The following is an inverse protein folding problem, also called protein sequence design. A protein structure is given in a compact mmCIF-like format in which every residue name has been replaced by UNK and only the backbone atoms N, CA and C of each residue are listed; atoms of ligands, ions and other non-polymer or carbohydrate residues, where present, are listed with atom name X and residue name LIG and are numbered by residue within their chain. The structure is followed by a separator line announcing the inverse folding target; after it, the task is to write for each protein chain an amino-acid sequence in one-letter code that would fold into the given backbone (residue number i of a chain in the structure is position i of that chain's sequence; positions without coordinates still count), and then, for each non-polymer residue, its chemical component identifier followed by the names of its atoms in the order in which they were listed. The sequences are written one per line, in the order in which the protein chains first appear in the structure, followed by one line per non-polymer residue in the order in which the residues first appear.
data_IF_320755767158
#
_entry.id   IF_320755767158
#
_cell.length_a   1.000
_cell.length_b   1.000
_cell.length_c   1.000
_cell.angle_alpha   90.00
_cell.angle_beta   90.00
_cell.angle_gamma   90.00
#
_symmetry.space_group_name_H-M   'P 1'
#
loop_
_entity.id
_entity.type
_entity.pdbx_description
1 polymer ?
#
# COMPACT_ATOMS: atom_id res chain seq x y z
N UNK A 1 -6.67 12.40 19.17
CA UNK A 1 -6.45 13.41 19.38
C UNK A 1 -4.38 12.93 20.06
N UNK A 2 -4.48 12.22 20.83
CA UNK A 2 -3.43 11.79 21.29
C UNK A 2 -2.08 11.18 19.99
N UNK A 3 -2.81 10.17 19.29
CA UNK A 3 -1.81 10.41 17.62
C UNK A 3 -1.58 11.31 16.92
N UNK A 4 -2.69 12.37 16.74
CA UNK A 4 -2.36 13.72 15.71
C UNK A 4 -1.04 14.05 16.60
N UNK A 5 -0.58 14.46 18.42
CA UNK A 5 0.15 15.47 18.85
C UNK A 5 1.63 14.62 18.87
N UNK A 6 1.18 12.89 18.67
CA UNK A 6 2.65 12.37 18.54
C UNK A 6 3.48 12.32 17.29
N UNK A 7 2.17 12.48 16.22
CA UNK A 7 2.78 11.80 14.84
C UNK A 7 2.79 12.91 13.56
N UNK A 8 2.36 13.93 14.02
CA UNK A 8 2.37 15.26 13.28
C UNK A 8 1.71 15.31 11.84
N UNK A 9 0.48 14.62 12.21
CA UNK A 9 -0.36 14.20 10.78
C UNK A 9 -1.12 15.42 10.37
N UNK A 10 -1.04 15.54 9.04
CA UNK A 10 -1.79 16.71 8.49
C UNK A 10 -3.24 16.97 8.94
N UNK A 11 -3.74 18.06 8.83
CA UNK A 11 -5.23 18.14 8.90
C UNK A 11 -6.26 17.23 8.13
N UNK A 12 -5.58 17.63 6.77
CA UNK A 12 -6.40 16.48 5.52
C UNK A 12 -6.62 15.07 5.77
N UNK A 13 -5.17 14.45 6.28
CA UNK A 13 -5.18 12.89 6.56
C UNK A 13 -6.13 12.60 8.10
N UNK A 14 -6.23 13.71 8.70
CA UNK A 14 -7.27 13.48 9.94
C UNK A 14 -8.74 13.17 9.86
N UNK A 15 -9.08 13.85 8.74
CA UNK A 15 -10.46 14.28 8.35
C UNK A 15 -10.39 13.10 7.28
N UNK A 16 -9.85 12.53 6.55
CA UNK A 16 -9.80 11.49 5.56
C UNK A 16 -9.71 10.24 6.59
N UNK A 17 -8.83 10.05 7.61
CA UNK A 17 -9.32 9.12 8.22
C UNK A 17 -10.92 9.17 9.40
N UNK A 18 -11.09 10.05 9.64
CA UNK A 18 -12.95 9.91 9.86
C UNK A 18 -13.56 9.67 9.40
N UNK A 19 -13.33 9.94 7.99
CA UNK A 19 -14.39 8.77 6.96
C UNK A 19 -14.00 7.50 6.51
N UNK A 20 -12.58 7.10 6.83
CA UNK A 20 -12.17 6.21 6.19
C UNK A 20 -12.68 4.98 7.10
N UNK A 21 -12.80 5.10 8.55
CA UNK A 21 -13.55 3.73 9.04
C UNK A 21 -15.23 3.49 8.73
N UNK A 22 -15.74 4.11 7.73
CA UNK A 22 -17.04 3.82 7.96
C UNK A 22 -17.04 3.07 6.41
N UNK A 23 -16.08 4.31 5.45
CA UNK A 23 -15.74 3.47 4.38
C UNK A 23 -15.11 2.25 3.82
N UNK A 24 -14.14 1.60 4.83
CA UNK A 24 -13.52 0.50 4.68
C UNK A 24 -14.28 -0.69 4.21
N UNK A 25 -15.19 -1.12 4.54
CA UNK A 25 -16.07 -1.93 3.47
C UNK A 25 -16.51 -2.08 2.91
N UNK A 26 -16.75 -0.84 1.86
CA UNK A 26 -17.22 -0.49 0.77
C UNK A 26 -15.75 -0.42 -0.04
N UNK A 27 -15.10 -0.16 0.15
CA UNK A 27 -13.24 -0.13 -0.37
C UNK A 27 -12.80 -1.59 -0.66
N UNK A 28 -12.46 -2.10 1.04
CA UNK A 28 -12.10 -3.54 0.32
C UNK A 28 -13.06 -4.22 -0.45
N UNK A 29 -14.72 -4.44 -0.77
CA UNK A 29 -15.27 -5.05 -1.73
C UNK A 29 -15.40 -4.54 -3.12
N UNK A 30 -14.36 -3.61 -3.41
CA UNK A 30 -14.06 -2.77 -4.63
C UNK A 30 -13.07 -3.06 -4.89
N UNK A 31 -12.00 -3.55 -4.14
CA UNK A 31 -10.63 -4.56 -4.68
C UNK A 31 -10.96 -5.57 -5.01
N UNK A 32 -11.71 -6.12 -4.46
CA UNK A 32 -12.39 -7.76 -4.83
C UNK A 32 -13.53 -7.68 -6.06
N UNK A 33 -13.73 -6.62 -7.08
CA UNK A 33 -14.52 -6.37 -7.89
C UNK A 33 -13.66 -6.94 -9.27
N UNK A 34 -14.03 -7.44 -9.83
CA UNK A 34 -13.48 -8.19 -11.31
C UNK A 34 -12.29 -9.42 -11.33
N UNK A 35 -11.45 -8.94 -12.02
CA UNK A 35 -10.11 -10.62 -12.22
C UNK A 35 -9.82 -10.47 -11.08
N UNK A 36 -9.90 -11.89 -10.22
CA UNK A 36 -8.99 -11.58 -8.67
C UNK A 36 -8.38 -12.75 -9.40
N UNK A 37 -6.81 -12.95 -8.67
CA UNK A 37 -6.04 -13.44 -8.78
C UNK A 37 -5.10 -13.50 -7.65
N UNK A 38 -4.50 -15.08 -7.13
CA UNK A 38 -3.99 -15.33 -5.80
C UNK A 38 -3.21 -14.06 -5.14
N UNK A 39 -2.96 -13.16 -4.54
CA UNK A 39 -2.45 -12.14 -3.64
C UNK A 39 -1.49 -13.37 -2.36
N UNK A 40 -0.52 -12.26 -2.50
CA UNK A 40 0.60 -12.28 -1.43
C UNK A 40 0.23 -11.96 -0.11
N UNK A 41 -0.76 -11.08 -0.20
CA UNK A 41 -1.62 -9.97 0.99
C UNK A 41 -0.58 -9.50 2.29
N UNK A 42 0.93 -9.97 2.03
CA UNK A 42 2.20 -8.75 3.03
C UNK A 42 3.39 -9.12 1.84
N UNK A 43 3.06 -8.23 0.83
CA UNK A 43 3.84 -8.38 -0.26
C UNK A 43 4.96 -6.87 -0.44
N UNK A 44 6.07 -6.76 0.61
CA UNK A 44 6.89 -6.17 1.22
C UNK A 44 8.35 -6.45 1.43
N UNK A 45 9.10 -5.70 1.18
CA UNK A 45 10.92 -6.04 0.86
C UNK A 45 11.24 -7.15 2.11
N UNK A 46 10.95 -6.67 3.45
CA UNK A 46 11.32 -7.29 4.69
C UNK A 46 10.60 -8.69 4.14
N UNK A 47 9.78 -9.14 3.75
CA UNK A 47 9.49 -10.44 3.08
C UNK A 47 10.35 -11.30 1.51
N UNK A 48 11.05 -10.36 1.33
CA UNK A 48 12.03 -10.61 0.19
C UNK A 48 13.36 -10.42 0.41
N UNK A 49 13.87 -11.66 -0.48
CA UNK A 49 15.58 -12.15 -0.48
C UNK A 49 16.23 -12.15 -1.97
N UNK A 50 17.33 -11.88 -1.83
CA UNK A 50 18.34 -11.71 -2.76
C UNK A 50 18.94 -13.23 -2.67
N UNK A 51 19.47 -14.11 -3.13
CA UNK A 51 20.71 -15.03 -2.80
C UNK A 51 21.87 -14.45 -3.71
N UNK A 52 23.37 -14.95 -3.50
CA UNK A 52 24.58 -14.30 -3.83
C UNK A 52 24.48 -14.29 -5.73
N UNK A 53 23.37 -15.29 -5.79
CA UNK A 53 23.55 -15.59 -7.59
C UNK A 53 22.64 -14.98 -8.06
N UNK A 54 21.52 -13.94 -7.31
CA UNK A 54 20.67 -12.80 -7.42
C UNK A 54 19.64 -13.54 -8.25
N UNK A 55 19.06 -14.77 -7.22
CA UNK A 55 17.54 -15.27 -7.30
C UNK A 55 16.74 -14.87 -6.50
N UNK A 56 15.62 -14.48 -6.59
CA UNK A 56 14.90 -13.84 -5.96
C UNK A 56 13.97 -14.65 -5.20
N UNK A 57 13.47 -14.57 -3.83
CA UNK A 57 12.90 -15.61 -3.12
C UNK A 57 11.90 -14.62 -1.97
N UNK A 58 10.67 -15.21 -2.22
CA UNK A 58 9.64 -14.39 -1.43
C UNK A 58 9.18 -15.71 -0.92
N UNK A 59 9.01 -14.77 0.35
CA UNK A 59 8.77 -15.74 2.45
C UNK A 59 7.37 -14.94 2.65
N UNK A 60 6.99 -15.77 3.39
CA UNK A 60 5.79 -15.27 4.75
C UNK A 60 4.53 -15.37 4.17
N UNK A 61 3.96 -16.39 3.28
CA UNK A 61 2.70 -16.17 2.68
C UNK A 61 1.02 -16.57 3.72
N UNK A 62 1.42 -16.12 5.19
CA UNK A 62 0.51 -16.17 5.95
C UNK A 62 -0.60 -15.43 6.16
N UNK A 63 -0.46 -14.38 4.96
CA UNK A 63 -1.56 -13.71 4.50
C UNK A 63 -2.28 -14.34 3.00
N UNK A 64 -1.58 -15.35 2.84
CA UNK A 64 -2.10 -15.57 1.11
C UNK A 64 -3.51 -15.69 0.83
N UNK A 65 -4.09 -15.15 -0.02
CA UNK A 65 -5.52 -14.90 -0.66
C UNK A 65 -5.82 -14.79 -2.24
N UNK A 66 -7.39 -14.86 -2.09
CA UNK A 66 -7.47 -14.01 -3.50
C UNK A 66 -8.21 -12.48 -3.50
N UNK A 67 -7.37 -12.01 -4.40
CA UNK A 67 -7.88 -9.88 -4.67
C UNK A 67 -7.36 -9.79 -5.73
N UNK A 68 -7.14 -8.22 -5.96
CA UNK A 68 -7.04 -8.30 -7.10
C UNK A 68 -5.15 -7.74 -7.29
N UNK A 69 -5.20 -8.12 -8.04
CA UNK A 69 -3.55 -8.36 -8.66
C UNK A 69 -2.33 -7.18 -8.65
N UNK A 70 -3.20 -5.49 -8.49
CA UNK A 70 -2.79 -4.32 -8.13
C UNK A 70 -2.39 -4.04 -6.40
N UNK A 71 -2.91 -5.11 -5.74
CA UNK A 71 -3.37 -4.97 -4.14
C UNK A 71 -1.58 -4.68 -3.76
N UNK A 72 -0.69 -6.21 -4.52
CA UNK A 72 0.29 -6.35 -4.08
C UNK A 72 1.86 -5.31 -4.42
N UNK A 73 1.03 -4.97 -5.39
CA UNK A 73 1.87 -4.08 -6.59
C UNK A 73 1.91 -2.46 -5.31
N UNK A 74 0.67 -2.27 -5.29
CA UNK A 74 0.50 -0.93 -3.84
C UNK A 74 0.85 -0.71 -3.01
N UNK A 75 0.68 -2.29 -1.99
CA UNK A 75 1.36 -2.87 -0.95
C UNK A 75 2.81 -2.30 -1.00
N UNK A 76 3.51 -2.70 -1.71
CA UNK A 76 5.12 -2.71 -2.04
C UNK A 76 5.54 -1.34 -2.31
N UNK A 77 4.69 -0.65 -3.30
CA UNK A 77 5.09 0.45 -3.24
C UNK A 77 5.17 1.51 -2.53
N UNK A 78 4.04 1.72 -1.39
CA UNK A 78 3.55 2.64 -0.56
C UNK A 78 3.98 1.77 1.07
N UNK A 79 4.42 0.51 0.89
CA UNK A 79 5.29 -0.12 2.45
C UNK A 79 6.88 -0.13 2.33
N UNK A 80 7.18 -0.27 0.94
CA UNK A 80 8.65 -0.58 0.85
C UNK A 80 9.45 0.31 0.18
N UNK A 81 9.06 1.45 -0.57
CA UNK A 81 9.99 2.09 -1.08
C UNK A 81 10.40 3.47 -0.51
N UNK A 82 10.97 4.57 -0.35
CA UNK A 82 10.96 5.86 0.10
C UNK A 82 10.39 6.50 -1.03
N UNK A 83 9.84 8.06 -0.11
CA UNK A 83 9.20 8.80 -0.25
C UNK A 83 9.69 9.39 -1.95
N UNK A 84 10.54 9.54 -1.91
CA UNK A 84 11.30 10.42 -3.01
C UNK A 84 11.23 8.78 -4.20
N UNK A 85 11.56 7.72 -3.96
CA UNK A 85 11.82 6.26 -5.06
C UNK A 85 10.47 6.35 -5.48
N UNK A 86 9.81 6.47 -4.41
CA UNK A 86 8.23 5.96 -4.58
C UNK A 86 7.89 7.22 -6.10
N UNK A 87 7.70 8.23 -5.75
CA UNK A 87 7.81 9.60 -6.57
C UNK A 87 8.03 9.38 -7.82
N UNK A 88 9.15 8.99 -7.70
CA UNK A 88 10.14 8.95 -9.23
C UNK A 88 9.48 7.56 -9.81
N UNK A 89 9.18 6.44 -9.30
CA UNK A 89 9.36 5.20 -10.31
C UNK A 89 7.66 4.82 -9.93
N UNK A 90 6.88 5.25 -9.47
CA UNK A 90 5.43 4.41 -9.03
C UNK A 90 4.75 4.11 -10.39
N UNK A 91 4.56 5.53 -11.29
CA UNK A 91 3.94 5.18 -12.50
C UNK A 91 4.56 4.20 -13.72
N UNK A 92 5.70 4.30 -13.84
CA UNK A 92 7.14 3.08 -14.45
C UNK A 92 6.57 1.70 -13.62
N UNK A 93 6.76 1.50 -12.67
CA UNK A 93 6.41 0.53 -12.33
C UNK A 93 4.80 -0.64 -12.19
N UNK A 94 4.52 0.81 -12.35
CA UNK A 94 2.93 0.14 -12.46
C UNK A 94 2.73 -0.41 -13.98
N UNK A 95 3.20 0.43 -15.01
CA UNK A 95 2.81 0.11 -16.25
C UNK A 95 3.86 -0.77 -17.12
N UNK A 96 5.09 -1.09 -16.10
CA UNK A 96 5.50 -2.48 -16.07
C UNK A 96 4.78 -3.52 -15.72
N UNK A 97 4.84 -3.52 -14.44
CA UNK A 97 3.30 -4.60 -14.42
C UNK A 97 2.48 -5.20 -15.13
N UNK A 98 1.99 -4.10 -15.78
CA UNK A 98 0.63 -4.13 -16.73
C UNK A 98 1.18 -4.56 -17.83
N UNK A 99 2.60 -4.24 -18.66
CA UNK A 99 3.49 -5.02 -19.54
C UNK A 99 3.78 -7.14 -18.70
N UNK A 100 3.86 -6.93 -18.09
CA UNK A 100 4.48 -8.16 -17.30
C UNK A 100 3.06 -9.27 -17.48
N UNK A 101 2.11 -8.52 -16.95
CA UNK A 101 0.72 -9.37 -17.25
C UNK A 101 0.10 -9.79 -18.93
N UNK A 102 0.40 -8.57 -19.72
CA UNK A 102 0.05 -8.50 -21.02
C UNK A 102 0.97 -10.08 -21.42
N UNK A 103 2.48 -9.52 -20.91
CA UNK A 103 3.68 -10.64 -22.26
C UNK A 103 3.35 -12.27 -21.16
N UNK A 104 2.85 -12.98 -19.68
CA UNK A 104 2.17 -13.81 -19.53
C UNK A 104 0.81 -13.71 -19.71
N UNK A 105 0.25 -13.78 -20.70
CA UNK A 105 -1.30 -14.54 -21.39
C UNK A 105 -2.57 -13.40 -21.11
N UNK A 106 -2.09 -12.21 -19.66
CA UNK A 106 -3.38 -11.42 -19.26
C UNK A 106 -3.71 -10.93 -20.60
N UNK A 107 -4.77 -11.23 -21.33
CA UNK A 107 -5.83 -9.94 -22.84
C UNK A 107 -6.28 -9.21 -22.01
N UNK A 108 -7.35 -9.26 -21.01
CA UNK A 108 -8.60 -8.57 -20.87
C UNK A 108 -8.09 -7.29 -19.42
N UNK A 109 -6.85 -6.53 -20.21
CA UNK A 109 -6.50 -5.64 -18.84
C UNK A 109 -7.15 -4.01 -19.05
N UNK A 110 -8.34 -3.95 -17.98
CA UNK A 110 -8.79 -2.88 -17.93
C UNK A 110 -7.63 -1.66 -16.71
N UNK A 111 -6.58 -1.10 -17.78
CA UNK A 111 -5.87 0.12 -17.33
C UNK A 111 -6.45 1.26 -15.85
N UNK A 112 -7.87 1.62 -16.38
CA UNK A 112 -8.24 2.29 -15.54
C UNK A 112 -8.40 1.85 -14.32
N UNK A 113 -9.11 0.68 -14.51
CA UNK A 113 -9.45 0.13 -13.15
C UNK A 113 -8.88 -0.42 -12.11
N UNK A 114 -7.80 -0.91 -12.92
CA UNK A 114 -6.58 -1.49 -11.96
C UNK A 114 -5.87 -0.42 -11.49
N UNK A 115 -5.67 0.95 -11.95
CA UNK A 115 -5.01 2.01 -11.17
C UNK A 115 -6.12 2.63 -10.37
N UNK A 116 -7.15 2.42 -10.33
CA UNK A 116 -8.23 2.79 -9.19
C UNK A 116 -8.12 1.69 -8.09
N UNK A 117 -8.02 0.28 -8.61
CA UNK A 117 -7.55 -0.47 -7.14
C UNK A 117 -6.52 -0.59 -6.48
N UNK A 118 -5.73 0.05 -7.23
CA UNK A 118 -4.34 0.30 -6.28
C UNK A 118 -4.89 1.73 -5.88
N UNK A 119 -5.09 2.73 -6.69
CA UNK A 119 -5.23 3.58 -5.20
C UNK A 119 -5.95 3.42 -4.28
N UNK A 120 -7.32 2.45 -4.34
CA UNK A 120 -8.02 1.96 -2.92
C UNK A 120 -7.00 1.18 -1.93
N UNK A 121 -6.37 0.39 -2.43
CA UNK A 121 -5.15 -0.22 -1.44
C UNK A 121 -4.25 0.52 -1.33
N UNK A 122 -3.42 1.55 -1.85
CA UNK A 122 -2.65 2.75 -1.32
C UNK A 122 -3.46 3.31 -0.23
N UNK A 123 -5.07 3.79 0.12
CA UNK A 123 -5.21 4.27 0.94
C UNK A 123 -5.70 3.45 2.02
N UNK A 124 -6.11 2.01 1.96
CA UNK A 124 -6.31 0.95 2.27
C UNK A 124 -4.87 1.02 3.25
N UNK A 125 -4.11 1.13 2.96
CA UNK A 125 -2.83 1.21 3.51
C UNK A 125 -2.40 2.48 4.90
N UNK A 126 -3.16 3.43 5.22
CA UNK A 126 -3.68 4.00 5.88
C UNK A 126 -4.11 3.07 7.59
N UNK A 127 -4.41 1.63 7.63
CA UNK A 127 -4.54 1.01 8.39
C UNK A 127 -3.04 0.71 9.38
N UNK A 128 -2.09 0.61 8.88
CA UNK A 128 -1.34 -0.25 8.77
C UNK A 128 -0.24 1.11 9.93
N UNK A 129 -0.22 2.15 9.81
CA UNK A 129 0.16 3.34 10.86
C UNK A 129 -0.66 3.39 11.95
N UNK A 130 -1.95 3.15 11.72
CA UNK A 130 -2.99 3.72 12.35
C UNK A 130 -2.64 2.55 13.75
N UNK A 131 -2.99 1.25 13.13
CA UNK A 131 -2.18 -0.22 13.91
C UNK A 131 -1.10 -0.02 14.42
N UNK A 132 0.06 0.20 13.96
CA UNK A 132 1.08 0.57 14.75
C UNK A 132 1.32 0.97 15.49
N UNK A 133 0.81 2.66 15.54
CA UNK A 133 0.78 3.75 16.67
C UNK A 133 0.29 3.04 17.75
N UNK A 134 -0.59 2.62 17.89
CA UNK A 134 -1.71 1.93 19.15
C UNK A 134 -0.83 0.61 19.61
N UNK A 135 -0.37 -0.17 18.85
CA UNK A 135 0.74 -1.39 19.31
C UNK A 135 1.75 -0.95 19.91
N UNK A 136 2.44 -0.01 19.23
CA UNK A 136 4.24 0.22 19.78
C UNK A 136 3.74 0.86 20.66
N UNK A 137 5.11 1.17 21.61
CA UNK A 137 5.57 2.34 22.52
C UNK A 137 6.68 3.21 21.76
N UNK A 138 6.06 4.50 21.74
CA UNK A 138 6.33 5.19 20.56
C UNK A 138 7.93 6.23 21.70
N UNK A 139 8.17 5.83 22.95
CA UNK A 139 8.85 6.17 23.34
C UNK A 139 9.85 5.66 23.37
N UNK A 140 10.16 4.28 22.81
CA UNK A 140 11.31 3.43 21.97
C UNK A 140 11.54 4.30 20.46
N UNK A 141 12.70 4.89 20.50
CA UNK A 141 13.51 5.57 19.73
C UNK A 141 12.80 4.48 17.84
N UNK A 142 13.37 3.11 18.15
CA UNK A 142 12.71 1.86 17.06
C UNK A 142 11.63 2.14 16.88
N UNK A 143 10.64 1.76 17.18
CA UNK A 143 9.16 1.96 17.50
C UNK A 143 8.88 3.35 16.47
N UNK A 144 8.72 4.28 17.19
CA UNK A 144 8.78 5.87 16.72
C UNK A 144 9.16 6.30 15.00
N UNK A 145 10.39 5.62 14.94
CA UNK A 145 11.29 5.73 13.60
C UNK A 145 10.41 5.00 12.75
N UNK A 146 9.99 3.66 13.22
CA UNK A 146 9.14 3.08 12.18
C UNK A 146 7.86 3.46 11.72
N UNK A 147 7.38 3.93 12.69
CA UNK A 147 5.69 4.62 12.43
C UNK A 147 5.99 5.83 11.88
N UNK A 148 6.76 6.88 12.13
CA UNK A 148 6.85 8.31 11.18
C UNK A 148 7.72 7.62 10.00
N UNK A 149 8.43 6.34 9.39
CA UNK A 149 8.65 6.07 8.54
C UNK A 149 7.34 5.55 7.76
N UNK A 150 6.13 4.52 7.86
CA UNK A 150 4.99 4.38 7.74
C UNK A 150 4.60 5.51 7.36
N UNK A 151 4.30 6.67 8.39
CA UNK A 151 3.17 7.71 7.97
C UNK A 151 3.63 8.69 6.93
N UNK A 152 5.10 8.99 6.42
CA UNK A 152 5.70 9.45 5.82
C UNK A 152 5.61 9.07 4.31
N UNK A 153 5.25 7.79 3.80
CA UNK A 153 5.11 7.05 2.73
C UNK A 153 3.77 7.49 2.83
N UNK A 154 2.91 6.83 3.67
CA UNK A 154 1.38 6.98 3.67
C UNK A 154 0.82 8.53 2.98
N UNK A 155 1.64 9.52 3.48
CA UNK A 155 1.52 10.96 3.38
C UNK A 155 1.99 11.82 1.70
N UNK A 156 3.11 10.93 1.59
CA UNK A 156 3.05 11.01 0.20
C UNK A 156 2.22 10.81 -0.52
N UNK A 157 1.42 8.92 -0.66
CA UNK A 157 0.99 8.38 -1.62
C UNK A 157 -0.44 9.29 -1.56
N UNK A 158 -1.23 9.38 -0.30
CA UNK A 158 -2.30 10.33 -0.02
C UNK A 158 -2.55 11.46 -0.92
N UNK A 159 -0.86 12.19 -1.05
CA UNK A 159 -0.99 13.99 -1.70
C UNK A 159 -1.18 13.27 -3.19
N UNK A 160 0.30 12.31 -3.76
CA UNK A 160 0.60 12.27 -4.97
C UNK A 160 -0.48 11.30 -5.58
N UNK A 161 -1.34 10.55 -5.01
CA UNK A 161 -2.51 9.19 -5.79
C UNK A 161 -3.65 10.61 -5.69
N UNK A 162 -4.03 11.63 -4.88
CA UNK A 162 -5.07 12.13 -5.02
C UNK A 162 -6.52 11.01 -4.39
N UNK A 163 -5.67 10.65 -3.11
CA UNK A 163 -7.01 9.68 -2.19
C UNK A 163 -7.45 10.56 -1.76
N UNK A 164 -7.34 11.22 -1.25
CA UNK A 164 -9.00 11.77 -0.55
C UNK A 164 -9.96 11.79 -1.69
N UNK A 165 -9.80 11.85 -3.04
CA UNK A 165 -11.38 11.75 -4.08
C UNK A 165 -11.68 10.51 -4.31
N UNK A 166 -11.33 9.08 -3.08
CA UNK A 166 -11.89 7.87 -3.35
C UNK A 166 -13.16 7.76 -2.55
N UNK A 167 -13.37 8.66 -1.13
CA UNK A 167 -14.21 8.81 -0.01
C UNK A 167 -14.65 10.14 0.10
#
# INVERSE_FOLDING_TARGET
EKIKKELDLTESIMKVGEKFAPAIGGLMSSLMDGVTTLAHGDFRADNMMFTKNNEFILYDFQLIGTGSGAYDLAYFLTQSLTPDDASKYEQELFERWLEGLRANGVTELDRDRLWLQYRGTALFCLVYPVVASRGMDLNEPRSRALVETMNSRFERAFHELDLAKLI
#
